data_IF_907707857119
#
_entry.id   IF_907707857119
#
_cell.length_a   1.000
_cell.length_b   1.000
_cell.length_c   1.000
_cell.angle_alpha   90.00
_cell.angle_beta   90.00
_cell.angle_gamma   90.00
#
_symmetry.space_group_name_H-M   'P 1'
#
loop_
_entity.id
_entity.type
_entity.pdbx_description
1 polymer ?
#
# COMPACT_ATOMS: atom_id res chain seq x y z
N UNK A 1 -14.45 -3.89 -16.97
CA UNK A 1 -14.13 -5.51 -16.70
C UNK A 1 -13.37 -4.74 -15.75
N UNK A 2 -13.82 -5.63 -14.24
CA UNK A 2 -12.91 -5.15 -12.82
C UNK A 2 -12.42 -5.84 -11.93
N UNK A 3 -10.92 -5.40 -12.40
CA UNK A 3 -9.73 -5.94 -11.86
C UNK A 3 -9.69 -5.81 -10.41
N UNK A 4 -10.31 -6.98 -9.33
CA UNK A 4 -9.21 -6.81 -7.99
C UNK A 4 -8.05 -7.90 -7.71
N UNK A 5 -7.80 -7.16 -6.54
CA UNK A 5 -6.43 -7.51 -5.85
C UNK A 5 -7.07 -8.06 -4.46
N UNK A 6 -7.05 -9.80 -4.28
CA UNK A 6 -7.61 -10.07 -2.92
C UNK A 6 -6.27 -11.18 -2.48
N UNK A 7 -6.68 -11.64 -1.26
CA UNK A 7 -5.17 -12.89 -0.40
C UNK A 7 -6.25 -13.91 -1.46
N UNK A 8 -4.73 -14.48 -1.38
CA UNK A 8 -5.22 -16.16 -1.91
C UNK A 8 -6.28 -16.79 -1.01
N UNK A 9 -6.96 -17.81 -1.33
CA UNK A 9 -7.74 -18.71 -0.35
C UNK A 9 -7.54 -20.27 -1.00
N UNK A 10 -7.82 -21.41 0.25
CA UNK A 10 -7.87 -22.65 -0.11
C UNK A 10 -8.64 -23.24 -1.20
N UNK A 11 -9.71 -22.50 -1.18
CA UNK A 11 -10.68 -22.70 -2.28
C UNK A 11 -9.97 -22.32 -3.97
N UNK A 12 -9.01 -21.34 -4.09
CA UNK A 12 -8.49 -21.17 -5.07
C UNK A 12 -7.26 -22.00 -5.74
N UNK A 13 -6.91 -23.20 -5.27
CA UNK A 13 -6.29 -23.86 -5.48
C UNK A 13 -6.40 -24.73 -6.71
N UNK A 14 -7.43 -25.12 -7.29
CA UNK A 14 -7.94 -25.69 -8.43
C UNK A 14 -7.59 -24.62 -9.41
N UNK A 15 -8.28 -23.22 -9.42
CA UNK A 15 -8.03 -22.52 -10.35
C UNK A 15 -6.86 -21.53 -10.75
N UNK A 16 -5.90 -21.67 -9.40
CA UNK A 16 -4.39 -21.61 -9.66
C UNK A 16 -3.28 -22.31 -10.14
N UNK A 17 -3.57 -23.66 -9.93
CA UNK A 17 -3.30 -24.79 -10.86
C UNK A 17 -3.04 -25.02 -12.13
N UNK A 18 -4.59 -24.57 -12.55
CA UNK A 18 -4.95 -23.85 -13.98
C UNK A 18 -4.40 -22.88 -14.77
N UNK A 19 -3.80 -22.12 -14.09
CA UNK A 19 -3.55 -20.87 -14.66
C UNK A 19 -1.96 -21.01 -14.71
N UNK A 20 -1.57 -21.95 -13.77
CA UNK A 20 0.21 -22.17 -13.56
C UNK A 20 0.21 -22.71 -14.89
N UNK A 21 -0.57 -23.86 -15.01
CA UNK A 21 -0.10 -24.63 -16.05
C UNK A 21 -0.22 -24.37 -17.19
N UNK A 22 -1.20 -23.54 -18.26
CA UNK A 22 -1.58 -22.47 -18.67
C UNK A 22 -0.39 -21.53 -19.04
N UNK A 23 0.06 -20.70 -18.13
CA UNK A 23 1.12 -19.65 -18.20
C UNK A 23 1.75 -20.42 -18.67
N UNK A 24 2.38 -21.69 -17.83
CA UNK A 24 3.43 -22.05 -18.52
C UNK A 24 3.90 -22.81 -19.67
N UNK A 25 2.29 -23.33 -20.23
CA UNK A 25 2.64 -23.85 -21.57
C UNK A 25 2.50 -22.81 -22.46
N UNK A 26 2.02 -21.29 -22.55
CA UNK A 26 2.68 -20.51 -23.06
C UNK A 26 3.89 -20.20 -23.97
N UNK A 27 4.64 -20.79 -23.04
CA UNK A 27 6.41 -20.19 -23.66
C UNK A 27 6.85 -21.86 -24.77
N UNK A 28 5.80 -22.33 -24.78
CA UNK A 28 5.56 -23.40 -26.32
C UNK A 28 6.66 -24.73 -25.66
N UNK A 29 6.63 -25.10 -24.38
CA UNK A 29 7.69 -26.65 -24.40
C UNK A 29 6.54 -27.38 -24.88
N UNK A 30 7.71 -28.62 -24.63
CA UNK A 30 6.92 -30.23 -25.71
C UNK A 30 5.71 -30.49 -24.87
N UNK A 31 4.77 -30.74 -25.12
CA UNK A 31 3.72 -31.54 -24.61
C UNK A 31 3.61 -32.66 -23.83
N UNK A 32 4.74 -33.49 -24.05
CA UNK A 32 5.00 -34.32 -23.22
C UNK A 32 5.68 -33.90 -21.94
N UNK A 33 6.39 -33.37 -22.25
CA UNK A 33 6.99 -32.69 -20.85
C UNK A 33 5.84 -31.95 -20.32
N UNK A 34 5.10 -31.03 -20.88
CA UNK A 34 4.13 -30.36 -19.84
C UNK A 34 3.67 -31.72 -19.56
N UNK A 35 2.90 -32.86 -20.09
CA UNK A 35 2.08 -33.90 -19.75
C UNK A 35 2.92 -34.30 -18.14
N UNK A 36 4.03 -34.52 -18.27
CA UNK A 36 4.54 -34.73 -16.54
C UNK A 36 4.70 -33.76 -16.01
N UNK A 37 5.08 -32.48 -16.46
CA UNK A 37 5.34 -31.29 -15.17
C UNK A 37 3.90 -31.58 -14.27
N UNK A 38 2.69 -31.45 -14.92
CA UNK A 38 1.50 -31.10 -14.54
C UNK A 38 1.07 -32.25 -14.05
N UNK A 39 1.64 -33.31 -13.87
CA UNK A 39 1.17 -34.37 -12.94
C UNK A 39 1.98 -34.14 -11.14
N UNK A 40 3.02 -33.27 -11.47
CA UNK A 40 3.72 -33.50 -10.36
C UNK A 40 3.83 -31.66 -9.89
N UNK A 41 3.30 -30.28 -10.17
CA UNK A 41 3.47 -29.31 -10.08
C UNK A 41 1.43 -29.09 -9.58
N UNK A 42 1.72 -29.05 -8.71
CA UNK A 42 0.13 -28.75 -8.64
C UNK A 42 0.17 -27.60 -7.15
N UNK A 43 -0.95 -26.74 -7.34
CA UNK A 43 -1.23 -25.69 -6.31
C UNK A 43 -2.48 -26.46 -5.13
N UNK A 44 -1.80 -26.78 -3.81
CA UNK A 44 -2.46 -27.26 -2.94
C UNK A 44 -3.51 -26.07 -2.01
N UNK A 45 -4.33 -26.80 -1.35
CA UNK A 45 -4.66 -25.88 -0.69
C UNK A 45 -4.14 -25.43 0.53
N UNK A 46 -3.16 -26.06 1.37
CA UNK A 46 -2.07 -26.22 2.32
C UNK A 46 -0.93 -25.42 2.20
N UNK A 47 -0.58 -25.62 0.67
CA UNK A 47 0.82 -24.56 0.12
C UNK A 47 -0.12 -23.17 0.47
N UNK A 48 -1.58 -22.56 0.33
CA UNK A 48 -1.76 -21.39 -0.05
C UNK A 48 -2.06 -20.77 1.38
N UNK A 49 -2.08 -21.42 2.03
CA UNK A 49 -2.43 -21.35 3.69
C UNK A 49 -0.75 -20.81 4.56
N UNK A 50 0.19 -21.20 3.61
CA UNK A 50 1.45 -21.21 3.78
C UNK A 50 2.50 -19.89 3.43
N UNK A 51 1.27 -19.65 2.33
CA UNK A 51 2.33 -18.28 1.08
C UNK A 51 1.75 -17.27 1.54
N UNK A 52 2.29 -16.08 1.26
CA UNK A 52 1.48 -14.81 1.43
C UNK A 52 1.64 -14.45 -0.08
N UNK A 53 -0.22 -15.08 -0.21
CA UNK A 53 -0.90 -15.31 -1.60
C UNK A 53 -1.02 -14.29 -1.98
N UNK A 54 -1.18 -13.21 -3.19
CA UNK A 54 -2.02 -12.61 -4.15
C UNK A 54 -2.76 -13.57 -5.04
N UNK A 55 -4.12 -12.99 -4.97
CA UNK A 55 -4.95 -13.16 -7.03
C UNK A 55 -5.55 -11.85 -7.27
N UNK A 56 -5.57 -12.25 -8.14
CA UNK A 56 -5.55 -11.24 -9.33
C UNK A 56 -7.15 -11.28 -9.85
N UNK A 57 -8.39 -11.18 -10.12
CA UNK A 57 -9.56 -11.73 -9.92
C UNK A 57 -10.06 -10.80 -11.14
N UNK A 58 -10.75 -11.21 -12.34
CA UNK A 58 -11.36 -10.27 -13.39
C UNK A 58 -12.98 -10.57 -13.09
N UNK A 59 -13.83 -9.98 -13.24
CA UNK A 59 -15.21 -10.34 -13.10
C UNK A 59 -15.48 -11.40 -12.18
N UNK A 60 -15.15 -11.61 -11.34
CA UNK A 60 -15.19 -13.02 -10.07
C UNK A 60 -14.25 -14.09 -10.55
N UNK A 61 -13.72 -14.24 -11.79
CA UNK A 61 -12.49 -15.17 -11.98
C UNK A 61 -11.27 -15.05 -11.95
N UNK A 62 -10.22 -16.00 -10.78
CA UNK A 62 -9.16 -15.78 -10.97
C UNK A 62 -8.13 -15.98 -12.20
N UNK A 63 -7.57 -15.05 -12.88
CA UNK A 63 -6.81 -14.39 -14.25
C UNK A 63 -5.50 -14.37 -13.79
N UNK A 64 -4.52 -14.16 -12.73
CA UNK A 64 -3.04 -14.39 -12.29
C UNK A 64 -3.26 -14.00 -10.63
N UNK A 65 -1.97 -14.60 -10.36
CA UNK A 65 -1.50 -14.61 -8.49
C UNK A 65 -0.18 -14.57 -8.37
N UNK A 66 0.01 -14.18 -7.05
CA UNK A 66 1.77 -14.62 -6.99
C UNK A 66 1.52 -15.12 -5.58
N UNK A 67 2.90 -15.97 -5.06
CA UNK A 67 2.84 -16.58 -3.81
C UNK A 67 4.16 -16.41 -3.21
N UNK A 68 4.64 -15.55 -2.18
CA UNK A 68 6.13 -15.18 -1.57
C UNK A 68 5.74 -16.40 -0.23
N UNK A 69 6.87 -16.79 -0.01
CA UNK A 69 7.33 -17.78 1.01
C UNK A 69 8.33 -16.53 1.87
N UNK A 70 8.48 -17.06 3.39
CA UNK A 70 9.24 -15.88 4.15
C UNK A 70 9.66 -16.79 4.73
N UNK A 71 11.70 -17.00 4.76
CA UNK A 71 12.13 -17.76 5.11
C UNK A 71 13.16 -17.04 6.65
N UNK A 72 12.88 -17.99 7.47
CA UNK A 72 13.17 -17.39 9.02
C UNK A 72 14.84 -16.45 9.13
N UNK A 73 15.10 -16.34 8.24
CA UNK A 73 16.23 -15.69 8.02
C UNK A 73 16.78 -13.82 7.41
N UNK A 74 14.98 -13.89 7.12
CA UNK A 74 14.91 -12.26 6.92
C UNK A 74 14.76 -12.48 5.27
N UNK A 75 15.17 -13.34 4.60
CA UNK A 75 14.18 -13.09 3.03
C UNK A 75 13.16 -13.73 2.71
N UNK A 76 12.39 -12.85 1.63
CA UNK A 76 11.48 -13.01 0.95
C UNK A 76 11.84 -13.65 -0.61
N UNK A 77 11.15 -14.82 -0.70
CA UNK A 77 11.14 -15.85 -2.05
C UNK A 77 9.78 -15.63 -2.45
N UNK A 78 9.64 -14.83 -3.79
CA UNK A 78 8.92 -14.94 -4.67
C UNK A 78 8.84 -15.98 -5.44
N UNK A 79 8.27 -17.37 -4.85
CA UNK A 79 7.90 -18.75 -5.86
C UNK A 79 7.19 -18.57 -6.89
N UNK A 80 5.89 -17.64 -6.69
CA UNK A 80 5.14 -18.09 -7.89
C UNK A 80 4.48 -16.86 -8.45
N UNK A 81 4.72 -16.64 -9.35
CA UNK A 81 4.00 -15.32 -10.21
C UNK A 81 3.60 -15.40 -11.84
N UNK A 82 1.79 -15.90 -11.88
CA UNK A 82 1.88 -16.61 -13.00
C UNK A 82 0.39 -15.83 -13.17
N UNK A 83 0.63 -15.44 -14.74
CA UNK A 83 -0.36 -14.50 -15.08
C UNK A 83 -1.12 -15.30 -16.63
N UNK A 84 -2.30 -15.70 -16.20
CA UNK A 84 -3.03 -16.73 -17.40
C UNK A 84 -2.75 -16.02 -18.76
N UNK A 85 -2.63 -16.56 -20.05
CA UNK A 85 -2.33 -16.31 -21.39
C UNK A 85 -3.09 -15.10 -22.13
N UNK A 86 -4.52 -15.41 -21.98
CA UNK A 86 -5.48 -14.28 -22.33
C UNK A 86 -5.37 -12.58 -21.69
N UNK A 87 -4.77 -12.47 -20.39
CA UNK A 87 -4.10 -11.35 -19.60
C UNK A 87 -3.02 -11.20 -19.93
N UNK A 88 -2.47 -11.90 -20.90
CA UNK A 88 -0.80 -11.32 -20.58
C UNK A 88 -0.24 -10.04 -20.99
N UNK A 89 0.36 -9.51 -20.57
CA UNK A 89 1.11 -8.31 -21.19
C UNK A 89 0.52 -7.07 -20.92
N UNK A 90 -0.73 -7.14 -20.23
CA UNK A 90 -2.08 -6.36 -19.38
C UNK A 90 -1.41 -5.44 -18.08
N UNK A 91 -0.06 -5.84 -17.74
CA UNK A 91 0.65 -4.93 -16.64
C UNK A 91 0.05 -5.91 -14.97
N UNK A 92 -0.55 -7.13 -15.10
CA UNK A 92 -1.27 -7.66 -13.83
C UNK A 92 0.15 -8.64 -13.13
N UNK A 93 1.05 -8.31 -13.95
CA UNK A 93 2.55 -9.51 -13.51
C UNK A 93 3.00 -8.37 -12.79
N UNK A 94 3.01 -7.46 -13.41
CA UNK A 94 4.02 -6.06 -12.55
C UNK A 94 3.11 -5.70 -11.17
N UNK A 95 2.06 -5.39 -11.50
CA UNK A 95 1.23 -4.95 -10.45
C UNK A 95 1.66 -6.42 -9.11
N UNK A 96 1.01 -7.18 -9.21
CA UNK A 96 1.03 -8.23 -8.61
C UNK A 96 2.60 -8.66 -8.05
N UNK A 97 3.78 -8.25 -8.96
CA UNK A 97 5.07 -8.18 -8.19
C UNK A 97 5.09 -7.39 -7.36
N UNK A 98 4.82 -5.90 -7.50
CA UNK A 98 4.77 -4.54 -6.66
C UNK A 98 4.37 -5.08 -5.40
N UNK A 99 3.05 -5.44 -5.53
CA UNK A 99 2.06 -6.21 -4.58
C UNK A 99 3.02 -6.60 -3.41
N UNK A 100 3.72 -7.83 -3.70
CA UNK A 100 4.21 -8.75 -2.78
C UNK A 100 5.79 -8.08 -2.38
N UNK A 101 6.28 -7.27 -3.34
CA UNK A 101 7.49 -6.34 -2.70
C UNK A 101 6.33 -5.20 -1.59
N UNK A 102 5.58 -4.48 -1.72
CA UNK A 102 4.89 -3.81 -0.84
C UNK A 102 4.82 -4.88 0.36
N UNK A 103 4.12 -6.31 0.66
CA UNK A 103 3.73 -6.85 1.71
C UNK A 103 5.06 -7.40 2.44
N UNK A 104 6.26 -7.14 1.87
CA UNK A 104 7.90 -7.80 2.31
C UNK A 104 8.28 -6.79 2.84
N UNK A 105 8.26 -5.20 2.18
CA UNK A 105 8.55 -3.90 2.96
C UNK A 105 7.67 -3.67 4.23
N UNK A 106 6.61 -4.00 4.22
CA UNK A 106 5.63 -3.55 5.29
C UNK A 106 5.90 -4.60 6.62
N UNK A 107 6.27 -6.40 6.34
CA UNK A 107 6.81 -6.88 7.22
C UNK A 107 8.76 -6.85 7.73
N UNK A 108 8.84 -5.85 7.33
CA UNK A 108 10.18 -5.52 7.61
C UNK A 108 11.73 -6.15 6.59
N UNK A 109 11.31 -6.44 5.38
CA UNK A 109 12.05 -7.42 4.71
C UNK A 109 12.92 -6.61 4.02
N UNK A 110 14.03 -6.41 4.12
CA UNK A 110 14.74 -5.41 2.96
C UNK A 110 15.17 -5.95 1.77
N UNK A 111 15.07 -7.27 1.19
CA UNK A 111 15.55 -7.79 0.26
C UNK A 111 14.52 -8.91 0.17
N UNK A 112 13.67 -9.00 -1.44
CA UNK A 112 13.20 -10.19 -1.91
C UNK A 112 13.81 -11.04 -3.12
N UNK A 113 13.87 -12.18 -3.25
CA UNK A 113 14.51 -13.33 -4.13
C UNK A 113 13.76 -13.83 -5.03
N UNK A 114 13.93 -14.28 -6.15
CA UNK A 114 13.01 -15.04 -6.83
C UNK A 114 13.74 -15.96 -7.81
N UNK A 115 13.39 -17.30 -8.29
CA UNK A 115 13.96 -17.88 -9.07
C UNK A 115 13.01 -17.73 -10.78
N UNK A 116 13.55 -17.29 -11.49
CA UNK A 116 13.21 -16.85 -13.13
C UNK A 116 12.74 -17.68 -13.93
N UNK A 117 11.86 -18.07 -14.84
CA UNK A 117 11.30 -18.75 -15.82
C UNK A 117 12.96 -18.22 -16.96
N UNK A 118 13.22 -19.49 -17.76
CA UNK A 118 14.19 -18.90 -18.77
C UNK A 118 14.15 -17.55 -19.72
N UNK A 119 12.48 -17.45 -19.87
CA UNK A 119 12.35 -16.94 -20.81
C UNK A 119 11.51 -15.12 -19.94
N UNK A 120 11.85 -15.30 -18.38
CA UNK A 120 11.21 -14.24 -17.76
C UNK A 120 12.03 -13.45 -17.45
N UNK A 121 13.53 -13.83 -17.49
CA UNK A 121 14.83 -12.80 -16.75
C UNK A 121 14.48 -11.65 -16.88
N UNK A 122 14.34 -10.86 -18.39
CA UNK A 122 14.13 -9.88 -19.01
C UNK A 122 12.81 -8.45 -18.37
N UNK A 123 11.65 -9.56 -17.84
CA UNK A 123 10.67 -8.95 -16.59
C UNK A 123 10.90 -8.33 -15.75
N UNK A 124 11.89 -9.13 -14.81
CA UNK A 124 12.24 -9.04 -13.59
C UNK A 124 13.53 -7.91 -13.86
N UNK A 125 14.07 -7.98 -14.56
CA UNK A 125 15.36 -6.76 -14.78
C UNK A 125 14.53 -5.43 -14.67
N UNK A 126 13.82 -5.32 -15.57
CA UNK A 126 12.92 -4.40 -15.76
C UNK A 126 12.57 -3.51 -14.74
N UNK A 127 12.17 -4.69 -13.27
CA UNK A 127 11.60 -4.37 -12.33
C UNK A 127 12.60 -4.14 -11.58
N UNK A 128 13.83 -3.95 -11.59
CA UNK A 128 15.00 -3.35 -10.93
C UNK A 128 15.50 -4.56 -9.77
N UNK A 129 15.28 -6.01 -10.62
CA UNK A 129 16.14 -7.05 -10.15
C UNK A 129 17.36 -7.16 -10.71
N UNK A 130 18.27 -7.50 -10.31
CA UNK A 130 19.58 -7.79 -10.56
C UNK A 130 19.71 -10.12 -10.55
N UNK A 131 20.54 -10.17 -11.44
CA UNK A 131 20.93 -11.69 -11.81
C UNK A 131 22.30 -12.36 -10.63
N UNK A 132 21.76 -12.89 -9.57
CA UNK A 132 22.56 -13.00 -8.79
C UNK A 132 23.35 -14.59 -9.44
N UNK A 133 22.35 -15.10 -9.90
CA UNK A 133 22.99 -16.99 -10.28
C UNK A 133 22.30 -17.41 -11.41
N UNK A 134 22.10 -18.39 -11.90
CA UNK A 134 21.48 -19.33 -12.75
C UNK A 134 22.22 -20.76 -12.38
N UNK A 135 20.82 -21.43 -12.56
CA UNK A 135 20.18 -23.24 -12.68
C UNK A 135 19.93 -23.32 -13.95
N UNK A 136 20.12 -24.69 -14.36
CA UNK A 136 19.62 -25.52 -15.56
C UNK A 136 17.98 -25.81 -15.26
N UNK A 137 17.52 -25.69 -17.27
CA UNK A 137 15.93 -25.53 -16.26
C UNK A 137 15.87 -27.20 -16.88
N UNK A 138 15.24 -27.76 -16.22
CA UNK A 138 14.62 -29.29 -16.90
C UNK A 138 14.08 -29.20 -17.53
N UNK A 139 13.10 -28.03 -17.98
CA UNK A 139 12.10 -27.25 -19.30
C UNK A 139 12.44 -27.81 -20.40
N UNK A 140 13.58 -27.17 -20.27
CA UNK A 140 14.71 -26.55 -21.54
C UNK A 140 15.88 -26.76 -21.48
N UNK A 141 16.71 -28.23 -21.58
CA UNK A 141 17.50 -28.71 -21.95
C UNK A 141 18.90 -27.52 -22.35
N UNK A 142 19.73 -26.86 -21.63
CA UNK A 142 20.85 -26.53 -22.20
C UNK A 142 20.84 -24.82 -21.75
N UNK A 143 19.73 -24.68 -21.13
CA UNK A 143 19.13 -23.33 -20.98
C UNK A 143 19.03 -23.02 -19.32
N UNK A 144 19.13 -21.98 -18.96
CA UNK A 144 19.34 -21.66 -17.48
C UNK A 144 18.58 -20.51 -17.18
N UNK A 145 17.61 -20.72 -16.15
CA UNK A 145 16.63 -19.73 -15.21
C UNK A 145 17.57 -19.05 -13.75
N UNK A 146 17.86 -17.84 -14.36
CA UNK A 146 18.29 -16.19 -13.46
C UNK A 146 17.81 -16.53 -12.13
N UNK A 147 18.73 -16.74 -11.30
CA UNK A 147 18.24 -16.33 -10.12
C UNK A 147 18.18 -14.89 -9.83
N UNK A 148 17.00 -14.38 -9.19
CA UNK A 148 17.86 -12.84 -9.48
C UNK A 148 16.74 -12.55 -7.46
N UNK A 149 17.27 -11.16 -7.30
CA UNK A 149 17.32 -10.72 -6.34
C UNK A 149 17.06 -9.19 -6.27
N UNK A 150 16.11 -8.56 -5.68
CA UNK A 150 15.92 -7.02 -5.56
C UNK A 150 16.15 -6.77 -4.06
N UNK A 151 17.10 -5.47 -3.67
CA UNK A 151 16.92 -4.74 -2.34
C UNK A 151 15.79 -3.86 -2.04
N UNK A 152 14.78 -4.12 -1.27
CA UNK A 152 13.74 -3.55 -1.26
C UNK A 152 14.19 -1.84 -0.53
N UNK A 153 13.82 -0.49 -1.35
CA UNK A 153 14.35 0.80 -0.83
C UNK A 153 13.78 1.02 0.55
N UNK A 154 14.09 1.83 1.44
CA UNK A 154 13.96 2.47 2.44
C UNK A 154 12.14 3.17 2.24
N UNK A 155 11.29 3.43 2.81
CA UNK A 155 9.96 3.70 2.78
C UNK A 155 10.01 4.98 2.88
N UNK A 156 10.99 5.91 3.70
CA UNK A 156 10.84 7.57 4.10
C UNK A 156 11.98 8.17 3.54
N UNK A 157 11.34 9.36 3.10
CA UNK A 157 12.46 10.17 2.67
C UNK A 157 12.05 11.73 2.83
N UNK A 158 13.10 12.71 3.21
CA UNK A 158 13.22 13.60 3.28
C UNK A 158 12.25 14.83 2.22
N UNK A 159 11.33 15.35 2.02
CA UNK A 159 11.12 16.03 1.22
C UNK A 159 11.31 17.53 1.48
N UNK A 160 11.54 18.09 -0.10
CA UNK A 160 12.01 19.39 -0.07
C UNK A 160 11.08 20.50 -0.97
N UNK A 161 10.03 20.05 -1.64
CA UNK A 161 9.12 20.54 -2.05
C UNK A 161 7.84 20.07 -2.55
N UNK A 162 6.68 20.07 -2.32
CA UNK A 162 5.67 19.46 -3.30
C UNK A 162 5.04 20.17 -4.11
N UNK A 163 4.83 19.30 -5.09
CA UNK A 163 3.97 19.93 -6.30
C UNK A 163 2.68 19.38 -7.31
N UNK A 164 1.67 19.53 -6.21
CA UNK A 164 0.73 18.73 -7.12
C UNK A 164 -0.17 19.56 -7.27
N UNK A 165 -1.24 18.96 -8.41
CA UNK A 165 -2.12 19.79 -9.19
C UNK A 165 -3.39 19.03 -9.73
N UNK A 166 -4.82 19.43 -9.59
CA UNK A 166 -5.49 19.01 -9.92
C UNK A 166 -6.02 18.93 -11.60
N UNK A 167 -6.49 17.71 -11.61
CA UNK A 167 -7.06 17.36 -13.30
C UNK A 167 -8.47 17.36 -13.22
N UNK A 168 -8.94 18.18 -14.83
CA UNK A 168 -10.07 17.85 -15.10
C UNK A 168 -10.99 16.89 -15.42
N UNK A 169 -10.27 15.73 -15.80
CA UNK A 169 -10.64 14.67 -16.39
C UNK A 169 -10.60 13.83 -15.04
N UNK A 170 -12.09 12.89 -15.34
CA UNK A 170 -12.41 11.94 -13.84
C UNK A 170 -11.28 10.70 -14.27
N UNK A 171 -11.61 10.45 -12.39
CA UNK A 171 -10.79 9.27 -12.61
C UNK A 171 -10.98 7.92 -13.37
N UNK A 172 -10.67 7.49 -14.23
CA UNK A 172 -10.73 6.14 -15.08
C UNK A 172 -11.24 5.23 -14.45
N UNK A 173 -10.33 4.77 -13.29
CA UNK A 173 -11.81 3.81 -11.94
C UNK A 173 -13.08 3.86 -11.66
N UNK A 174 -13.36 5.18 -11.41
CA UNK A 174 -14.51 5.57 -11.15
C UNK A 174 -15.38 5.40 -12.80
N UNK A 175 -14.83 5.84 -13.35
CA UNK A 175 -15.55 6.26 -14.92
C UNK A 175 -15.92 4.70 -15.59
N UNK A 176 -15.10 3.39 -15.24
CA UNK A 176 -15.11 2.32 -15.71
C UNK A 176 -15.95 1.47 -14.92
N UNK A 177 -15.88 1.44 -13.34
CA UNK A 177 -17.08 0.77 -12.43
C UNK A 177 -17.99 0.88 -11.98
N UNK A 178 -18.60 2.48 -12.45
CA UNK A 178 -19.61 3.10 -11.63
C UNK A 178 -20.76 1.97 -11.24
N UNK A 179 -21.56 1.08 -11.84
CA UNK A 179 -22.17 0.02 -10.88
C UNK A 179 -21.94 -0.91 -10.20
N UNK A 180 -20.87 -1.21 -10.11
CA UNK A 180 -20.22 -1.97 -9.43
C UNK A 180 -19.91 -1.01 -7.75
N UNK A 181 -19.21 0.04 -8.24
CA UNK A 181 -19.01 1.14 -7.08
C UNK A 181 -20.40 1.12 -6.19
N UNK A 182 -21.36 1.53 -7.36
CA UNK A 182 -23.11 1.78 -6.19
C UNK A 182 -23.25 0.58 -5.36
N UNK A 183 -23.03 -0.69 -6.42
CA UNK A 183 -23.55 -1.60 -5.71
C UNK A 183 -22.49 -1.69 -4.02
N UNK A 184 -21.43 -1.76 -4.17
CA UNK A 184 -20.34 -2.17 -3.14
C UNK A 184 -20.53 -1.34 -2.09
N UNK A 185 -20.60 0.36 -2.26
CA UNK A 185 -20.81 1.35 -1.05
C UNK A 185 -22.87 0.74 -0.70
N UNK A 186 -23.69 0.28 -1.65
CA UNK A 186 -24.83 0.21 -0.95
C UNK A 186 -25.10 -0.67 0.18
N UNK A 187 -24.26 -1.85 0.02
CA UNK A 187 -23.58 -2.83 1.14
C UNK A 187 -22.80 -2.56 2.24
N UNK A 188 -21.60 -1.20 1.92
CA UNK A 188 -21.11 -0.96 3.09
C UNK A 188 -22.08 0.05 3.90
N UNK A 189 -22.86 0.71 3.65
CA UNK A 189 -24.05 1.79 3.94
C UNK A 189 -25.05 1.00 4.85
N UNK A 190 -24.91 -0.70 4.59
CA UNK A 190 -25.60 -1.16 5.43
C UNK A 190 -25.29 -1.94 6.70
N UNK A 191 -23.95 -2.07 6.74
CA UNK A 191 -22.85 -2.46 7.86
C UNK A 191 -22.48 -0.91 8.27
N UNK A 192 -22.58 -0.16 7.63
CA UNK A 192 -21.97 1.02 8.72
C UNK A 192 -23.70 2.28 8.07
N UNK A 193 -24.46 2.81 8.48
CA UNK A 193 -25.45 3.36 8.41
C UNK A 193 -25.10 4.62 8.27
N UNK A 194 -24.04 5.22 9.10
CA UNK A 194 -23.28 6.84 8.99
C UNK A 194 -22.93 6.89 7.96
N UNK A 195 -22.36 6.21 6.45
CA UNK A 195 -21.03 6.33 5.96
C UNK A 195 -21.84 7.00 4.77
N UNK A 196 -21.30 8.07 4.49
CA UNK A 196 -21.43 9.54 3.95
C UNK A 196 -20.87 9.57 2.57
N UNK A 197 -21.59 9.56 1.57
CA UNK A 197 -20.37 9.49 0.04
C UNK A 197 -20.42 10.61 -0.27
N UNK A 198 -18.74 11.48 0.46
CA UNK A 198 -18.24 13.04 0.00
C UNK A 198 -17.62 12.68 -0.97
N UNK A 199 -16.71 13.72 -1.48
CA UNK A 199 -15.35 13.95 -2.56
C UNK A 199 -14.14 13.87 -1.48
N UNK A 200 -12.87 13.43 -2.49
CA UNK A 200 -11.88 12.87 -1.98
C UNK A 200 -11.00 13.11 -3.50
N UNK A 201 -9.38 13.16 -3.21
CA UNK A 201 -8.80 13.51 -3.87
C UNK A 201 -7.96 12.23 -4.17
N UNK A 202 -7.68 12.08 -5.63
CA UNK A 202 -7.12 10.85 -5.74
C UNK A 202 -5.40 11.19 -6.66
N UNK A 203 -4.48 10.56 -6.10
CA UNK A 203 -2.68 10.69 -6.95
C UNK A 203 -3.17 9.50 -8.01
N UNK A 204 -3.29 10.13 -9.13
CA UNK A 204 -3.58 9.41 -10.52
C UNK A 204 -2.38 9.35 -11.21
N UNK A 205 -1.17 9.98 -11.20
CA UNK A 205 0.17 10.69 -11.27
C UNK A 205 1.32 11.20 -10.09
N UNK A 206 2.34 10.42 -10.14
CA UNK A 206 3.10 11.12 -9.41
C UNK A 206 4.87 10.69 -9.71
N UNK A 207 5.60 11.65 -9.56
CA UNK A 207 6.87 11.68 -9.29
C UNK A 207 7.90 12.12 -8.31
N UNK A 208 8.79 11.53 -7.54
CA UNK A 208 9.56 11.73 -6.74
C UNK A 208 11.22 11.65 -6.67
N UNK A 209 12.03 12.88 -6.83
CA UNK A 209 13.07 12.71 -7.38
C UNK A 209 13.76 13.94 -6.36
N UNK A 210 14.91 13.96 -6.21
CA UNK A 210 15.23 14.94 -5.26
C UNK A 210 14.61 15.75 -4.12
N UNK A 211 14.10 15.24 -3.42
CA UNK A 211 13.10 15.78 -2.42
C UNK A 211 11.86 16.43 -3.01
N UNK A 212 11.72 16.05 -4.55
CA UNK A 212 10.75 16.74 -4.90
C UNK A 212 9.36 16.26 -5.13
N UNK A 213 8.52 16.20 -4.38
CA UNK A 213 7.17 15.21 -4.91
C UNK A 213 6.31 15.93 -6.01
N UNK A 214 6.32 15.88 -7.39
CA UNK A 214 5.45 16.19 -7.82
C UNK A 214 4.14 14.97 -8.56
N UNK A 215 3.03 15.56 -9.02
CA UNK A 215 2.10 14.79 -9.12
C UNK A 215 0.43 15.52 -9.73
N UNK A 216 -0.31 14.63 -9.88
CA UNK A 216 -1.74 14.77 -10.62
C UNK A 216 -2.44 14.28 -9.47
N UNK A 217 -3.54 15.47 -8.87
CA UNK A 217 -4.77 14.58 -8.17
C UNK A 217 -6.02 14.51 -9.26
N UNK A 218 -6.90 13.76 -9.26
CA UNK A 218 -8.34 13.47 -9.75
C UNK A 218 -9.43 13.59 -8.77
N UNK A 219 -10.61 14.15 -8.42
CA UNK A 219 -11.27 14.58 -7.59
C UNK A 219 -12.36 13.65 -8.17
N UNK A 220 -12.50 12.55 -7.14
CA UNK A 220 -13.54 11.17 -6.96
C UNK A 220 -14.49 11.11 -5.82
N UNK A 221 -15.74 10.07 -5.95
CA UNK A 221 -16.33 10.06 -4.51
C UNK A 221 -16.04 9.28 -3.45
N UNK A 222 -16.22 9.25 -2.70
CA UNK A 222 -15.61 8.62 -1.53
C UNK A 222 -15.99 6.93 -1.62
N UNK A 223 -17.14 6.72 -2.14
CA UNK A 223 -17.20 5.77 -2.68
C UNK A 223 -16.45 4.65 -3.37
N UNK A 224 -15.87 5.29 -4.57
CA UNK A 224 -14.80 5.18 -5.77
C UNK A 224 -13.55 4.97 -4.69
N UNK A 225 -12.96 5.53 -3.61
CA UNK A 225 -11.62 5.90 -2.76
C UNK A 225 -11.91 4.16 -2.18
N UNK A 226 -13.40 4.09 -1.74
CA UNK A 226 -13.46 2.77 -0.93
C UNK A 226 -13.23 1.74 -1.94
N UNK A 227 -13.94 1.13 -2.48
CA UNK A 227 -13.87 0.47 -3.26
C UNK A 227 -12.86 -0.13 -4.17
N UNK A 228 -12.13 0.73 -4.40
CA UNK A 228 -11.06 0.85 -4.93
C UNK A 228 -9.64 0.47 -4.22
N UNK A 229 -9.89 0.80 -3.01
CA UNK A 229 -8.87 0.47 -1.60
C UNK A 229 -8.80 -0.73 -1.47
N UNK A 230 -10.62 -1.58 -1.15
CA UNK A 230 -10.91 -2.75 -0.49
C UNK A 230 -10.63 -3.98 -1.84
N UNK A 231 -10.72 -3.63 -2.93
CA UNK A 231 -9.90 -4.24 -4.42
C UNK A 231 -8.75 -4.29 -4.09
N UNK A 232 -7.80 -3.99 -3.33
CA UNK A 232 -6.39 -4.00 -3.51
C UNK A 232 -6.11 -3.04 -3.72
N UNK A 233 -6.39 -2.06 -4.37
CA UNK A 233 -6.09 -0.88 -5.15
C UNK A 233 -5.37 -1.71 -6.73
N UNK A 234 -6.14 -1.57 -7.34
CA UNK A 234 -5.90 -2.69 -8.36
C UNK A 234 -5.29 -2.23 -10.15
N UNK A 235 -4.72 -1.34 -9.75
CA UNK A 235 -3.56 -1.00 -11.02
C UNK A 235 -2.17 -0.25 -10.59
N UNK A 236 -2.08 0.29 -11.29
CA UNK A 236 0.10 0.19 -11.04
C UNK A 236 -0.04 2.03 -11.29
N UNK A 237 -0.82 2.88 -11.12
CA UNK A 237 -0.59 4.48 -11.45
C UNK A 237 -1.47 5.50 -10.49
N UNK A 238 -2.08 4.24 -9.41
CA UNK A 238 -3.35 5.27 -8.62
C UNK A 238 -2.99 5.12 -7.61
N UNK A 239 -2.51 6.02 -6.59
CA UNK A 239 -1.93 5.80 -4.96
C UNK A 239 -3.27 6.74 -3.86
N UNK A 240 -3.44 6.20 -2.65
CA UNK A 240 -3.89 7.28 -1.89
C UNK A 240 -2.88 8.32 -0.92
N UNK A 241 -2.94 9.33 -1.72
CA UNK A 241 -2.25 10.64 -1.18
C UNK A 241 -2.95 11.21 0.11
N UNK A 242 -2.27 11.08 1.15
CA UNK A 242 -2.89 11.80 2.56
C UNK A 242 -1.69 12.51 3.36
N UNK A 243 -2.22 13.84 4.06
CA UNK A 243 -1.71 14.24 4.71
C UNK A 243 -1.21 13.49 6.35
N UNK A 244 -0.19 13.84 7.23
CA UNK A 244 -0.08 13.48 8.19
C UNK A 244 0.84 14.55 8.98
N UNK A 245 0.53 14.49 10.25
CA UNK A 245 0.88 15.14 11.16
C UNK A 245 1.48 14.23 12.38
N UNK A 246 2.97 14.51 12.73
CA UNK A 246 3.62 14.12 13.85
C UNK A 246 4.41 15.33 14.92
N UNK A 247 3.53 14.61 16.24
CA UNK A 247 4.26 16.26 17.07
C UNK A 247 5.28 14.84 18.00
N UNK A 248 6.48 15.80 18.41
CA UNK A 248 8.26 15.51 18.91
C UNK A 248 7.59 16.34 19.88
N UNK A 249 7.83 15.19 21.32
CA UNK A 249 8.44 16.18 22.64
C UNK A 249 9.89 16.58 22.31
N UNK A 250 10.38 17.32 23.93
CA UNK A 250 11.54 17.85 23.94
C UNK A 250 12.77 16.12 24.20
N UNK A 251 11.60 15.36 24.60
CA UNK A 251 12.45 14.06 25.09
C UNK A 251 12.52 12.99 23.85
N UNK A 252 11.83 13.61 22.73
CA UNK A 252 12.12 12.98 21.73
C UNK A 252 10.76 11.86 21.29
N UNK A 253 10.02 11.49 22.21
CA UNK A 253 9.09 10.66 21.93
C UNK A 253 8.09 11.63 21.34
N UNK A 254 7.56 10.45 20.29
CA UNK A 254 6.45 10.83 19.38
C UNK A 254 5.53 10.57 19.94
N UNK A 255 4.13 11.19 19.08
CA UNK A 255 2.75 11.05 19.71
C UNK A 255 1.95 10.83 18.18
N UNK A 256 1.05 9.29 18.14
CA UNK A 256 0.39 8.77 17.42
C UNK A 256 -1.29 8.74 18.05
N UNK A 257 -2.12 8.53 16.88
CA UNK A 257 -3.44 9.34 17.48
C UNK A 257 -3.71 7.63 17.68
N UNK A 258 -4.62 7.00 18.30
CA UNK A 258 -5.58 5.84 18.64
C UNK A 258 -6.92 6.47 18.35
N UNK A 259 -7.38 5.12 17.23
CA UNK A 259 -8.51 5.72 16.55
C UNK A 259 -10.09 4.96 17.38
N UNK A 260 -10.43 5.89 17.55
CA UNK A 260 -11.85 5.36 18.33
C UNK A 260 -13.17 4.71 17.24
N UNK A 261 -13.69 4.01 18.26
CA UNK A 261 -14.24 2.43 17.61
C UNK A 261 -15.43 2.65 16.69
N UNK A 262 -16.02 3.87 16.59
CA UNK A 262 -16.86 4.70 15.22
C UNK A 262 -16.64 5.14 14.10
N UNK A 263 -14.84 5.00 13.82
CA UNK A 263 -14.47 5.33 12.79
C UNK A 263 -13.85 3.78 11.67
N UNK A 264 -13.90 4.15 10.46
CA UNK A 264 -13.66 3.08 9.82
C UNK A 264 -11.99 2.24 9.80
N UNK A 265 -11.22 3.04 10.74
CA UNK A 265 -10.00 2.28 11.49
C UNK A 265 -10.08 2.24 12.89
N UNK A 266 -11.07 2.02 13.64
CA UNK A 266 -11.12 1.97 15.16
C UNK A 266 -9.78 0.74 15.64
N UNK A 267 -9.14 1.50 16.70
CA UNK A 267 -8.08 0.53 17.13
C UNK A 267 -6.90 1.04 16.73
N UNK A 268 -6.93 1.37 15.35
CA UNK A 268 -5.29 1.33 14.51
C UNK A 268 -5.00 2.75 15.46
N UNK A 269 -3.60 2.60 15.51
CA UNK A 269 -2.48 3.97 15.90
C UNK A 269 -1.91 4.66 15.00
N UNK A 270 -1.43 5.47 14.56
CA UNK A 270 -1.28 6.01 13.61
C UNK A 270 -0.96 7.69 13.45
N UNK A 271 -0.28 8.53 13.31
CA UNK A 271 -0.10 9.85 13.40
C UNK A 271 -1.12 10.93 12.58
N UNK A 272 -1.79 11.71 13.25
CA UNK A 272 -3.13 12.63 12.87
C UNK A 272 -2.84 12.98 11.40
N UNK A 273 -4.28 12.98 11.25
CA UNK A 273 -4.82 13.52 9.60
C UNK A 273 -5.67 12.87 8.54
N UNK A 274 -5.68 13.26 7.63
CA UNK A 274 -6.77 12.88 6.85
C UNK A 274 -6.26 12.66 5.38
N UNK A 275 -7.55 12.09 4.80
CA UNK A 275 -7.60 12.25 3.50
C UNK A 275 -7.10 13.78 2.47
N UNK A 276 -6.61 14.02 1.45
CA UNK A 276 -7.08 15.10 0.88
C UNK A 276 -8.08 14.96 0.28
N UNK A 277 -8.89 16.59 0.22
CA UNK A 277 -10.32 16.73 -0.09
C UNK A 277 -10.49 18.06 -0.81
N UNK A 278 -11.69 18.31 -2.10
CA UNK A 278 -11.51 19.70 -2.71
C UNK A 278 -11.49 21.04 -1.93
N UNK A 279 -11.74 21.08 -0.71
CA UNK A 279 -11.21 22.34 0.21
C UNK A 279 -9.89 22.59 0.45
N UNK A 280 -8.68 21.74 -0.09
CA UNK A 280 -7.18 21.69 -0.07
C UNK A 280 -7.01 22.44 -1.72
N UNK A 281 -8.06 22.03 -2.69
CA UNK A 281 -6.98 23.08 -3.88
C UNK A 281 -7.38 24.66 -3.69
N UNK A 282 -6.45 25.17 -4.00
CA UNK A 282 -6.47 26.13 -3.96
C UNK A 282 -6.87 27.08 -5.45
N UNK A 283 -7.17 28.71 -5.46
CA UNK A 283 -7.59 29.54 -6.18
C UNK A 283 -6.63 28.90 -7.70
N UNK A 284 -5.52 28.51 -7.68
CA UNK A 284 -4.36 28.21 -8.80
C UNK A 284 -4.72 27.28 -9.12
N UNK A 285 -5.42 26.10 -8.75
CA UNK A 285 -5.36 24.77 -9.04
C UNK A 285 -4.42 23.92 -8.81
N UNK A 286 -3.37 24.32 -7.28
CA UNK A 286 -2.74 23.69 -6.57
C UNK A 286 -3.34 23.05 -5.74
N UNK A 287 -2.78 21.97 -5.13
CA UNK A 287 -3.06 21.31 -3.35
C UNK A 287 -2.17 22.04 -2.89
N UNK A 288 -2.83 22.34 -1.18
CA UNK A 288 -2.19 23.11 -0.51
C UNK A 288 -2.21 21.71 0.98
N UNK A 289 -1.30 20.89 0.57
CA UNK A 289 -1.00 19.56 1.58
C UNK A 289 -0.48 20.03 2.61
N UNK A 290 -0.16 21.61 2.71
CA UNK A 290 0.30 21.78 4.47
C UNK A 290 -0.74 22.45 5.10
N UNK A 291 -1.41 23.10 4.10
CA UNK A 291 -2.76 23.72 4.95
C UNK A 291 -4.18 22.40 5.41
N UNK A 292 -4.13 21.65 4.66
CA UNK A 292 -4.23 20.10 5.09
C UNK A 292 -3.63 19.38 6.51
N UNK A 293 -2.82 18.97 6.54
CA UNK A 293 -1.83 18.61 7.84
C UNK A 293 -2.43 19.21 8.60
N UNK A 294 -2.11 21.27 8.52
CA UNK A 294 -2.52 21.80 9.62
C UNK A 294 -3.62 21.80 10.64
N UNK A 295 -4.55 21.89 9.46
CA UNK A 295 -6.18 21.95 9.64
C UNK A 295 -6.30 20.24 10.54
N UNK A 296 -6.20 19.59 9.92
CA UNK A 296 -6.47 18.10 10.75
C UNK A 296 -5.39 18.21 11.82
N UNK A 297 -3.98 18.53 12.04
CA UNK A 297 -3.99 18.48 13.49
C UNK A 297 -3.83 19.46 14.53
N UNK A 298 -5.02 20.56 13.80
CA UNK A 298 -5.92 21.43 14.89
C UNK A 298 -7.25 20.91 15.08
N UNK A 299 -7.64 20.19 14.27
CA UNK A 299 -9.20 20.22 14.40
C UNK A 299 -8.88 18.43 15.45
N UNK A 300 -8.26 17.68 15.22
CA UNK A 300 -7.93 16.51 16.16
C UNK A 300 -7.11 16.64 17.23
N UNK A 301 -6.48 17.75 17.60
CA UNK A 301 -5.79 17.94 19.17
C UNK A 301 -5.98 19.18 19.87
N UNK A 302 -6.52 20.04 18.92
CA UNK A 302 -6.70 21.69 19.70
C UNK A 302 -5.38 22.55 19.28
N UNK A 303 -4.05 21.80 19.13
CA UNK A 303 -3.03 22.70 18.63
C UNK A 303 -2.87 23.21 17.60
N UNK A 304 -2.45 24.60 17.74
CA UNK A 304 -2.67 25.49 16.58
C UNK A 304 -0.81 25.39 16.28
N UNK A 305 -0.93 25.04 14.78
CA UNK A 305 0.75 24.96 14.26
C UNK A 305 1.18 26.17 14.13
N UNK A 306 0.93 27.08 13.94
CA UNK A 306 1.48 28.68 13.67
C UNK A 306 2.23 28.45 15.35
N UNK A 307 2.28 28.02 16.85
CA UNK A 307 2.83 28.05 17.68
C UNK A 307 3.95 27.04 18.24
N UNK A 308 3.88 25.88 17.04
CA UNK A 308 5.10 24.86 17.02
C UNK A 308 5.49 24.96 16.28
N UNK A 309 6.76 24.25 16.20
CA UNK A 309 8.39 24.68 15.71
C UNK A 309 8.02 23.22 14.47
N UNK A 310 7.79 23.78 13.34
CA UNK A 310 8.09 23.21 11.89
C UNK A 310 9.77 22.20 12.03
N UNK A 311 9.45 20.80 11.79
CA UNK A 311 10.73 19.97 11.57
C UNK A 311 11.02 19.66 10.46
N UNK A 312 11.30 18.25 10.03
CA UNK A 312 11.02 18.12 8.68
C UNK A 312 10.08 17.60 7.85
N UNK A 313 9.72 17.36 6.72
CA UNK A 313 8.45 16.97 6.10
C UNK A 313 8.93 15.80 5.22
N UNK A 314 8.60 14.54 4.99
CA UNK A 314 8.73 13.51 5.01
C UNK A 314 7.73 12.93 4.01
N UNK A 315 8.04 11.93 3.32
CA UNK A 315 7.87 11.50 2.42
C UNK A 315 7.80 9.77 2.61
N UNK A 316 6.33 8.69 3.10
CA UNK A 316 6.29 7.61 3.03
C UNK A 316 5.59 6.74 1.93
N UNK A 317 6.37 6.09 1.62
CA UNK A 317 5.45 5.02 0.29
C UNK A 317 5.45 3.84 1.34
N UNK A 318 3.95 3.56 1.06
CA UNK A 318 3.12 2.32 1.51
C UNK A 318 2.29 1.80 1.26
N UNK A 319 2.91 1.14 -0.05
CA UNK A 319 2.15 0.21 -0.98
C UNK A 319 1.72 1.12 -1.95
N UNK A 320 0.13 1.10 -1.87
CA UNK A 320 -1.21 1.56 -2.64
C UNK A 320 -1.29 3.28 -1.84
N UNK A 321 -0.72 3.36 -0.74
CA UNK A 321 -0.63 4.61 -0.14
C UNK A 321 0.47 5.44 0.28
N UNK A 322 0.79 6.93 0.26
CA UNK A 322 1.68 7.36 0.09
C UNK A 322 1.35 8.39 1.38
N UNK A 323 2.02 8.57 2.28
CA UNK A 323 1.87 9.56 3.16
C UNK A 323 2.69 10.92 3.08
N UNK A 324 2.25 12.36 3.27
CA UNK A 324 3.71 13.31 3.68
C UNK A 324 3.58 13.59 4.76
N UNK A 325 4.48 13.82 5.75
CA UNK A 325 4.31 13.41 6.98
C UNK A 325 4.98 15.20 7.42
N UNK A 326 4.49 15.90 8.66
CA UNK A 326 5.26 17.29 8.67
C UNK A 326 5.71 16.85 10.62
N UNK A 327 6.59 17.19 10.46
CA UNK A 327 6.93 16.83 12.29
C UNK A 327 6.68 18.00 12.67
N UNK A 328 6.21 18.28 13.71
CA UNK A 328 5.97 19.63 14.95
C UNK A 328 6.94 19.00 15.97
N UNK A 329 7.55 20.04 16.31
CA UNK A 329 8.71 19.77 17.59
C UNK A 329 8.20 20.83 18.44
N UNK A 330 7.37 20.03 19.67
CA UNK A 330 6.59 20.98 20.98
C UNK A 330 7.88 21.12 21.99
N UNK A 331 6.60 22.28 22.80
CA UNK A 331 7.59 22.66 24.35
C UNK A 331 7.45 22.09 25.23
N UNK A 332 6.52 20.71 25.57
CA UNK A 332 5.94 20.37 26.46
C UNK A 332 6.41 18.76 25.86
N UNK A 333 6.10 18.22 27.47
CA UNK A 333 6.64 17.08 27.29
C UNK A 333 5.45 15.75 26.86
N UNK A 334 5.56 14.49 26.65
CA UNK A 334 5.05 13.95 25.61
C UNK A 334 3.36 13.55 26.42
N UNK A 335 3.49 13.63 28.02
CA UNK A 335 2.34 12.95 28.84
C UNK A 335 1.71 14.41 28.95
N UNK A 336 1.78 15.31 28.82
CA UNK A 336 1.13 16.31 28.80
C UNK A 336 0.66 17.22 27.72
N UNK A 337 1.06 16.53 26.86
CA UNK A 337 0.41 16.95 25.14
C UNK A 337 -0.71 15.46 25.10
N UNK A 338 -0.82 14.09 24.99
CA UNK A 338 -1.07 13.18 25.29
C UNK A 338 -2.62 13.62 25.82
N UNK A 339 -2.22 14.34 27.45
CA UNK A 339 -3.64 14.66 28.31
C UNK A 339 -4.37 16.11 27.72
N UNK A 340 -3.27 16.51 26.94
CA UNK A 340 -4.38 18.07 26.73
C UNK A 340 -5.29 17.60 25.27
N UNK A 341 -4.43 16.53 24.56
CA UNK A 341 -5.23 16.01 23.32
C UNK A 341 -6.15 15.39 23.52
N UNK A 342 -6.38 14.19 24.63
CA UNK A 342 -7.47 13.98 24.94
C UNK A 342 -8.42 14.48 25.72
N UNK A 343 -8.38 15.89 26.64
CA UNK A 343 -8.91 16.37 26.91
C UNK A 343 -9.60 17.57 25.88
N UNK A 344 -8.96 17.72 24.49
CA UNK A 344 -9.72 18.36 23.28
C UNK A 344 -10.34 17.13 22.73
N UNK A 345 -9.95 15.96 22.06
CA UNK A 345 -10.73 14.90 21.93
C UNK A 345 -12.15 14.48 22.34
N UNK A 346 -12.54 14.53 23.95
CA UNK A 346 -13.50 14.28 24.83
C UNK A 346 -14.70 15.60 24.10
N UNK A 347 -14.13 16.58 24.10
CA UNK A 347 -14.77 17.90 24.14
C UNK A 347 -15.41 18.07 22.58
N UNK A 348 -14.55 17.35 21.45
CA UNK A 348 -14.37 17.58 20.32
C UNK A 348 -16.23 16.80 19.82
N UNK A 349 -17.15 17.44 19.20
CA UNK A 349 -18.26 16.51 18.74
C UNK A 349 -18.26 15.50 17.86
N UNK A 350 -17.36 14.75 17.23
CA UNK A 350 -16.62 13.89 16.68
C UNK A 350 -15.81 12.77 17.17
N UNK A 351 -15.18 13.01 18.30
CA UNK A 351 -14.12 12.42 19.12
C UNK A 351 -13.41 11.30 18.26
N UNK A 352 -12.38 11.53 17.25
CA UNK A 352 -11.72 10.67 16.43
C UNK A 352 -11.31 9.49 16.96
N UNK A 353 -10.62 10.46 18.04
CA UNK A 353 -9.50 9.53 18.96
C UNK A 353 -9.93 9.30 20.17
N UNK A 354 -9.65 7.73 20.60
CA UNK A 354 -9.53 6.95 21.59
C UNK A 354 -8.61 7.41 22.46
N UNK A 355 -7.45 7.73 22.43
CA UNK A 355 -6.50 8.12 23.52
C UNK A 355 -5.00 8.82 22.14
N UNK A 356 -4.34 9.27 22.96
CA UNK A 356 -2.67 9.03 22.32
C UNK A 356 -1.54 8.20 22.50
N UNK A 357 -1.15 7.37 21.74
CA UNK A 357 0.22 6.60 22.08
C UNK A 357 1.40 7.45 21.76
N UNK A 358 2.24 7.17 22.97
CA UNK A 358 3.56 7.99 23.33
C UNK A 358 4.44 6.85 22.59
N UNK A 359 5.36 7.02 21.79
CA UNK A 359 6.35 6.69 21.23
C UNK A 359 7.62 6.75 21.89
N UNK A 360 8.30 5.95 22.65
CA UNK A 360 9.79 6.58 23.23
C UNK A 360 10.88 5.84 22.20
N UNK A 361 10.88 4.59 22.04
CA UNK A 361 11.97 2.99 21.99
C UNK A 361 11.11 2.67 20.16
N UNK A 362 12.31 1.98 19.44
CA UNK A 362 11.71 0.92 18.54
C UNK A 362 11.06 -0.29 18.83
N UNK A 363 11.15 -0.11 20.23
CA UNK A 363 9.96 -2.01 20.57
C UNK A 363 8.60 -1.07 20.78
N UNK A 364 8.65 0.01 20.94
CA UNK A 364 6.98 0.79 21.38
C UNK A 364 6.53 0.65 19.84
N UNK A 365 7.49 0.49 18.79
CA UNK A 365 6.52 0.56 17.24
C UNK A 365 5.86 -0.90 16.81
N UNK A 366 6.75 -2.08 17.63
CA UNK A 366 6.28 -3.84 17.61
C UNK A 366 4.23 -3.91 17.94
N UNK A 367 4.06 -2.89 18.38
CA UNK A 367 2.21 -3.03 18.81
C UNK A 367 1.69 -3.12 16.92
N UNK A 368 0.96 -4.16 17.02
CA UNK A 368 0.78 -4.34 15.56
C UNK A 368 -0.44 -3.45 15.28
N UNK A 369 -1.26 -2.36 16.12
CA UNK A 369 -2.11 -1.65 15.85
C UNK A 369 -1.12 -0.64 14.96
N UNK A 370 -0.20 -0.58 15.31
CA UNK A 370 0.78 1.02 14.59
C UNK A 370 0.70 0.52 13.41
N UNK A 371 -0.33 1.13 11.45
CA UNK A 371 0.27 0.97 10.65
C UNK A 371 1.54 0.89 10.48
N UNK A 372 1.92 0.28 8.83
CA UNK A 372 2.55 0.25 8.52
C UNK A 372 3.78 1.40 8.13
N UNK A 373 3.14 2.60 7.29
CA UNK A 373 3.63 3.67 7.24
C UNK A 373 4.24 4.54 8.64
N UNK A 374 3.21 4.30 9.16
CA UNK A 374 3.26 4.88 10.84
C UNK A 374 4.56 4.70 11.46
N UNK A 375 5.18 3.23 11.45
CA UNK A 375 6.01 2.03 12.16
C UNK A 375 7.15 2.53 11.47
N UNK A 376 7.27 2.92 9.99
CA UNK A 376 8.68 3.10 9.10
C UNK A 376 8.74 4.48 9.05
N UNK A 377 7.89 5.59 9.32
CA UNK A 377 7.76 6.71 10.30
C UNK A 377 9.02 6.37 11.51
N UNK A 378 7.82 5.96 12.16
CA UNK A 378 8.83 6.15 13.93
C UNK A 378 10.26 5.62 14.24
N UNK A 379 10.40 4.59 13.16
CA UNK A 379 11.77 4.18 12.85
C UNK A 379 12.94 5.22 12.55
N UNK A 380 12.19 5.70 11.57
CA UNK A 380 13.33 7.01 10.67
C UNK A 380 13.15 7.98 12.07
N UNK A 381 12.51 8.32 12.75
CA UNK A 381 12.41 9.43 13.45
C UNK A 381 13.27 9.61 14.94
N UNK A 382 13.17 7.83 15.20
CA UNK A 382 13.91 7.36 16.60
C UNK A 382 15.11 6.94 16.31
N UNK A 383 15.83 6.75 14.91
CA UNK A 383 17.09 6.37 14.96
C UNK A 383 17.73 7.85 14.68
#
# INVERSE_FOLDING_TARGET
>A
MSLKLRPARPEDALALTTIMHLAKASWGYPEELMREWRKHWQITPDLLLELDGIVAEKDGTPVAFSGAKHDANGRVDLDYLYVAPQVQKSGIGALLLMRSEDRARQQGYTKIALRSEVNAGGFYERCGYETTGHEPSQMAPGRFMPLMEKRLQPAVYPVSKIDLTISGQPWAFEAANKAAISEYFAEKQRQIPELWNGRTLKLTDHRFEDGVLSGTCTECSYAAFLTWRDWGAPNLTTFNLFGSAVLRSPEGALLYGVMSPHTATAGLIYPMGGNLDPSDITNSGSIDMQASISRELEEETGLSTHQLKHGELLIIFDGARISVSQVFDCDRPAEDLRAAINVHSKASAEQELADVRIIKTLDDLDDPAIVPYARDLGRYLLA
#
